data_IF_080759391734
#
_entry.id   IF_080759391734
#
_cell.length_a   1.000
_cell.length_b   1.000
_cell.length_c   1.000
_cell.angle_alpha   90.00
_cell.angle_beta   90.00
_cell.angle_gamma   90.00
#
_symmetry.space_group_name_H-M   'P 1'
#
loop_
_entity.id
_entity.type
_entity.pdbx_description
1 polymer ?
#
# COMPACT_ATOMS: atom_id res chain seq x y z
N UNK A 1 -6.85 -5.30 -13.00
CA UNK A 1 -6.24 -6.16 -12.40
C UNK A 1 -4.69 -6.33 -12.41
N UNK A 2 -4.00 -6.29 -11.12
CA UNK A 2 -2.53 -6.94 -11.31
C UNK A 2 -2.46 -8.55 -11.13
N UNK A 3 -1.87 -9.19 -12.17
CA UNK A 3 -1.46 -10.75 -11.81
C UNK A 3 -0.34 -10.85 -11.62
N UNK A 4 0.45 -11.79 -10.83
CA UNK A 4 1.66 -12.39 -10.53
C UNK A 4 1.87 -13.93 -10.73
N UNK A 5 2.90 -14.00 -11.72
CA UNK A 5 3.34 -15.34 -11.65
C UNK A 5 4.78 -15.67 -11.68
N UNK A 6 5.03 -16.73 -10.84
CA UNK A 6 6.84 -16.90 -10.80
C UNK A 6 7.31 -15.72 -10.15
N UNK A 7 6.91 -15.15 -9.03
CA UNK A 7 7.96 -14.01 -8.75
C UNK A 7 8.76 -14.61 -7.52
N UNK A 8 10.26 -14.25 -7.76
CA UNK A 8 11.12 -14.73 -6.64
C UNK A 8 11.88 -13.67 -6.60
N UNK A 9 12.13 -13.33 -5.51
CA UNK A 9 12.87 -11.82 -4.88
C UNK A 9 13.97 -12.14 -3.81
N UNK A 10 15.77 -11.67 -4.07
CA UNK A 10 16.39 -12.36 -3.11
C UNK A 10 17.04 -10.51 -3.17
N UNK A 11 17.69 -10.73 -1.61
CA UNK A 11 18.48 -9.54 -1.14
C UNK A 11 19.75 -10.14 -0.61
N UNK A 12 21.19 -10.10 -1.95
CA UNK A 12 22.22 -10.69 -1.69
C UNK A 12 21.40 -12.28 -2.03
N UNK A 13 21.89 -12.84 -0.59
CA UNK A 13 21.40 -14.52 -0.61
C UNK A 13 20.76 -14.49 0.19
N UNK A 14 19.63 -13.66 0.56
CA UNK A 14 18.79 -13.80 1.52
C UNK A 14 17.13 -13.91 0.58
N UNK A 15 16.53 -14.86 0.58
CA UNK A 15 14.64 -14.99 -0.03
C UNK A 15 14.17 -14.22 0.46
N UNK A 16 13.51 -13.16 -0.30
CA UNK A 16 12.41 -12.26 0.48
C UNK A 16 11.28 -12.13 -0.08
N UNK A 17 10.95 -13.05 -1.25
CA UNK A 17 9.77 -12.73 -1.91
C UNK A 17 9.63 -14.08 -2.85
N UNK A 18 9.02 -15.35 -2.48
CA UNK A 18 8.84 -16.23 -3.19
C UNK A 18 6.99 -16.51 -3.85
N UNK A 19 6.27 -15.89 -4.78
CA UNK A 19 4.81 -15.73 -4.58
C UNK A 19 4.16 -16.16 -6.08
N UNK A 20 4.07 -17.53 -5.63
CA UNK A 20 4.02 -18.37 -7.28
C UNK A 20 2.63 -17.69 -8.15
N UNK A 21 1.21 -17.46 -7.69
CA UNK A 21 0.61 -16.92 -8.33
C UNK A 21 0.27 -16.06 -7.32
N UNK A 22 -0.84 -14.46 -7.69
CA UNK A 22 -0.94 -13.67 -6.89
C UNK A 22 -2.50 -13.06 -8.13
N UNK A 23 -3.65 -12.57 -7.52
CA UNK A 23 -4.16 -11.70 -8.44
C UNK A 23 -4.96 -10.57 -7.30
N UNK A 24 -4.57 -9.38 -7.48
CA UNK A 24 -4.89 -8.19 -7.48
C UNK A 24 -5.77 -7.65 -7.57
N UNK A 25 -7.26 -7.72 -7.63
CA UNK A 25 -8.44 -6.65 -7.74
C UNK A 25 -7.78 -5.24 -7.45
N UNK A 26 -7.47 -4.87 -8.70
CA UNK A 26 -7.69 -3.36 -8.75
C UNK A 26 -8.60 -2.04 -8.63
N UNK A 27 -9.64 -2.84 -8.37
CA UNK A 27 -10.63 -1.58 -8.07
C UNK A 27 -11.38 -2.18 -6.75
N UNK A 28 -10.57 -2.63 -5.68
CA UNK A 28 -10.80 -3.25 -4.38
C UNK A 28 -9.54 -2.73 -3.36
N UNK A 29 -10.28 -2.40 -2.17
CA UNK A 29 -8.86 -1.86 -1.07
C UNK A 29 -8.13 -3.42 -0.44
N UNK A 30 -7.46 -4.12 -1.21
CA UNK A 30 -6.59 -4.71 -0.34
C UNK A 30 -5.70 -4.61 0.62
N UNK A 31 -5.88 -5.25 1.61
CA UNK A 31 -4.83 -5.39 2.74
C UNK A 31 -3.53 -6.14 2.54
N UNK A 32 -2.46 -5.90 2.71
CA UNK A 32 -1.13 -6.61 2.91
C UNK A 32 -0.57 -6.49 4.47
N UNK A 33 -1.11 -7.73 4.98
CA UNK A 33 -0.74 -7.77 6.92
C UNK A 33 0.61 -9.00 6.57
N UNK A 34 1.72 -8.70 7.40
CA UNK A 34 2.71 -9.35 7.98
C UNK A 34 3.35 -9.02 9.07
N UNK A 35 4.64 -10.17 9.47
CA UNK A 35 5.57 -8.88 10.40
C UNK A 35 6.36 -8.16 9.93
N UNK A 36 7.30 -7.74 11.09
CA UNK A 36 8.36 -6.35 10.34
C UNK A 36 9.03 -7.40 9.69
N UNK A 37 10.15 -7.18 8.69
CA UNK A 37 10.58 -7.87 7.52
C UNK A 37 10.43 -8.98 6.93
N UNK A 38 9.17 -8.81 6.72
CA UNK A 38 8.20 -9.40 5.99
C UNK A 38 8.58 -9.67 4.51
N UNK A 39 9.02 -8.25 4.19
CA UNK A 39 8.79 -8.17 2.79
C UNK A 39 8.07 -7.24 2.03
N UNK A 40 7.12 -6.77 2.90
CA UNK A 40 5.76 -6.10 2.56
C UNK A 40 6.36 -4.69 1.46
N UNK A 41 7.51 -3.85 2.33
CA UNK A 41 7.70 -2.93 1.25
C UNK A 41 8.35 -3.37 0.09
N UNK A 42 9.32 -4.41 0.45
CA UNK A 42 9.77 -4.45 -0.86
C UNK A 42 9.16 -5.41 -2.04
N UNK A 43 7.74 -6.08 -1.56
CA UNK A 43 6.86 -6.53 -2.61
C UNK A 43 6.53 -4.90 -3.40
N UNK A 44 5.83 -4.21 -2.21
CA UNK A 44 5.32 -2.74 -2.56
C UNK A 44 6.28 -1.57 -4.21
N UNK A 45 7.40 -2.05 -3.66
CA UNK A 45 8.87 -1.29 -4.05
C UNK A 45 8.61 -2.13 -5.79
N UNK A 46 8.81 -3.66 -5.73
CA UNK A 46 8.69 -4.43 -6.72
C UNK A 46 7.12 -3.76 -7.65
N UNK A 47 6.00 -3.63 -7.19
CA UNK A 47 5.08 -3.43 -7.78
C UNK A 47 5.07 -2.04 -8.23
N UNK A 48 5.93 -1.45 -7.54
CA UNK A 48 6.30 0.23 -8.35
C UNK A 48 7.23 -0.23 -9.44
N UNK A 49 7.85 -0.68 -9.75
CA UNK A 49 8.47 -1.15 -10.60
C UNK A 49 10.42 -0.01 -10.14
N UNK A 50 10.77 -0.20 -8.66
CA UNK A 50 11.64 0.22 -8.14
C UNK A 50 12.66 -0.67 -7.44
N UNK A 51 12.80 -2.04 -7.95
CA UNK A 51 13.33 -2.98 -7.66
C UNK A 51 12.77 -3.68 -8.59
N UNK A 52 14.56 -4.87 -9.39
CA UNK A 52 14.35 -5.35 -10.24
C UNK A 52 13.74 -5.15 -11.46
N UNK A 53 13.41 -6.12 -12.31
CA UNK A 53 12.41 -6.18 -13.63
C UNK A 53 11.97 -7.94 -13.96
N UNK A 54 10.47 -7.53 -13.64
CA UNK A 54 9.94 -8.12 -13.31
C UNK A 54 8.78 -8.58 -14.12
N UNK A 55 9.04 -7.80 -15.32
CA UNK A 55 8.06 -7.54 -16.77
C UNK A 55 7.59 -8.68 -17.49
N UNK A 56 8.14 -9.93 -17.25
CA UNK A 56 7.37 -10.94 -17.54
C UNK A 56 6.87 -12.05 -16.33
N UNK A 57 6.92 -11.48 -15.21
CA UNK A 57 6.14 -12.45 -14.03
C UNK A 57 4.98 -11.21 -13.43
N UNK A 58 4.76 -10.22 -13.54
CA UNK A 58 3.80 -9.03 -13.47
C UNK A 58 3.18 -8.59 -14.77
N UNK A 59 1.82 -9.15 -14.90
CA UNK A 59 0.77 -7.78 -15.58
C UNK A 59 0.16 -7.03 -14.91
N UNK A 60 -0.07 -5.76 -15.56
CA UNK A 60 -0.65 -4.80 -15.08
C UNK A 60 -1.63 -4.39 -15.84
N UNK A 61 -3.20 -4.45 -15.34
CA UNK A 61 -4.08 -3.82 -16.12
C UNK A 61 -4.35 -4.85 -17.26
N UNK A 62 -3.67 -5.80 -17.77
CA UNK A 62 -3.72 -6.95 -18.99
C UNK A 62 -2.30 -6.81 -20.16
N UNK A 63 -1.55 -6.03 -19.32
CA UNK A 63 -0.42 -5.54 -19.87
C UNK A 63 0.66 -6.28 -19.06
N UNK A 64 2.47 -6.80 -19.63
CA UNK A 64 3.09 -7.51 -19.17
C UNK A 64 4.17 -6.31 -18.96
N UNK A 65 4.20 -5.27 -20.32
CA UNK A 65 4.95 -4.19 -20.87
C UNK A 65 4.01 -2.95 -20.86
N UNK A 66 4.46 -1.79 -19.41
CA UNK A 66 3.87 -0.91 -19.38
C UNK A 66 5.04 0.38 -19.87
N UNK A 67 4.13 1.23 -20.64
CA UNK A 67 4.57 2.75 -21.17
C UNK A 67 4.44 3.55 -20.24
N UNK A 68 5.44 4.76 -19.66
CA UNK A 68 5.29 5.90 -18.57
C UNK A 68 4.20 6.15 -18.33
N UNK A 69 2.84 6.67 -19.15
CA UNK A 69 1.78 6.75 -19.29
C UNK A 69 1.44 5.88 -18.34
N UNK A 70 1.10 4.81 -18.24
CA UNK A 70 0.60 3.15 -17.63
C UNK A 70 1.16 3.04 -16.38
N UNK A 71 2.83 3.13 -16.18
CA UNK A 71 3.01 3.60 -14.94
C UNK A 71 2.79 4.14 -13.90
N UNK A 72 2.10 5.71 -14.77
CA UNK A 72 1.45 6.57 -13.67
C UNK A 72 0.50 6.64 -13.05
N UNK A 73 -0.43 5.08 -13.92
CA UNK A 73 -1.25 4.96 -12.76
C UNK A 73 -1.58 4.49 -11.82
N UNK A 74 0.02 4.03 -11.26
CA UNK A 74 0.26 3.60 -9.89
C UNK A 74 0.88 4.65 -9.34
N UNK A 75 0.07 5.12 -8.11
CA UNK A 75 1.23 6.00 -6.75
C UNK A 75 1.22 4.91 -5.89
N UNK A 76 2.89 5.26 -5.11
CA UNK A 76 3.66 4.31 -3.90
C UNK A 76 3.66 5.63 -3.26
N UNK A 77 3.03 5.48 -1.99
CA UNK A 77 3.52 6.37 -1.00
C UNK A 77 4.19 5.46 0.05
N UNK A 78 5.49 6.37 0.42
CA UNK A 78 6.23 4.96 1.37
C UNK A 78 5.74 5.98 2.92
N UNK A 79 6.53 5.12 4.33
CA UNK A 79 6.26 5.27 5.27
C UNK A 79 6.55 6.48 5.84
N UNK A 80 7.70 6.85 5.46
CA UNK A 80 8.28 8.42 5.57
C UNK A 80 7.78 9.52 4.76
N UNK A 81 7.33 10.26 4.98
CA UNK A 81 7.08 11.74 3.90
C UNK A 81 8.61 11.44 2.92
N UNK A 82 8.53 11.96 1.84
CA UNK A 82 8.85 12.40 0.94
C UNK A 82 8.64 13.70 0.29
N UNK A 83 9.39 14.65 0.79
CA UNK A 83 9.25 16.58 0.44
C UNK A 83 10.82 16.41 -0.34
N UNK A 84 10.08 17.32 -1.57
CA UNK A 84 11.60 18.06 -1.54
C UNK A 84 11.76 19.65 -1.04
N UNK A 85 13.31 19.87 -1.01
CA UNK A 85 13.45 21.29 0.08
C UNK A 85 13.48 22.85 -1.05
N UNK A 86 11.61 22.27 -0.97
CA UNK A 86 10.94 23.72 -2.11
C UNK A 86 9.74 23.44 -1.04
N UNK A 87 9.00 24.66 -1.40
CA UNK A 87 7.74 25.14 -0.78
C UNK A 87 6.86 23.90 -0.96
N UNK A 88 5.80 23.48 -0.09
CA UNK A 88 4.37 22.39 -0.13
C UNK A 88 4.19 22.66 -1.44
N UNK A 89 3.56 23.96 -1.83
CA UNK A 89 3.28 24.05 -3.15
C UNK A 89 3.89 23.35 -4.90
N UNK A 90 5.10 24.04 -4.35
CA UNK A 90 5.75 23.37 -5.68
C UNK A 90 5.78 21.81 -5.73
N UNK A 91 6.10 21.27 -4.51
CA UNK A 91 6.21 19.39 -4.58
C UNK A 91 5.19 19.19 -5.10
N UNK A 92 3.06 19.56 -4.62
CA UNK A 92 2.51 19.65 -5.73
C UNK A 92 2.50 19.83 -7.15
N UNK A 93 2.70 20.31 -7.06
CA UNK A 93 3.35 20.80 -8.97
C UNK A 93 4.21 20.23 -9.33
N UNK A 94 5.19 19.77 -8.92
CA UNK A 94 6.32 18.81 -9.12
C UNK A 94 5.97 17.24 -9.51
N UNK A 95 4.87 17.01 -8.66
CA UNK A 95 4.23 15.53 -8.60
C UNK A 95 3.48 15.36 -9.40
N UNK A 96 2.02 16.65 -9.62
CA UNK A 96 0.99 16.81 -10.96
C UNK A 96 1.97 16.25 -12.27
N UNK A 97 3.17 17.24 -12.29
CA UNK A 97 3.96 16.98 -13.80
C UNK A 97 4.22 15.79 -13.96
N UNK A 98 5.00 15.28 -12.64
CA UNK A 98 5.88 13.88 -12.86
C UNK A 98 5.17 12.75 -13.24
N UNK A 99 3.02 13.35 -12.92
CA UNK A 99 2.33 12.35 -13.35
C UNK A 99 1.54 12.53 -14.49
N UNK A 100 1.80 13.53 -15.10
CA UNK A 100 1.55 14.01 -16.27
C UNK A 100 -0.20 14.67 -16.56
N UNK A 101 -0.36 15.18 -15.52
CA UNK A 101 -1.20 16.26 -14.46
C UNK A 101 -1.42 17.55 -15.61
N UNK A 102 -1.98 18.20 -15.92
CA UNK A 102 -1.82 19.14 -16.86
C UNK A 102 -3.44 20.17 -16.17
N UNK A 103 -4.40 19.22 -16.13
CA UNK A 103 -5.55 20.25 -16.09
C UNK A 103 -5.83 20.04 -14.70
N UNK A 104 -6.77 20.82 -14.14
CA UNK A 104 -7.48 21.23 -12.69
C UNK A 104 -6.05 21.26 -11.47
N UNK A 105 -5.49 21.97 -11.59
CA UNK A 105 -4.10 21.79 -10.49
C UNK A 105 -4.63 22.56 -9.30
N UNK A 106 -4.71 23.23 -9.63
CA UNK A 106 -5.48 24.38 -8.11
C UNK A 106 -6.26 23.65 -7.16
N UNK A 107 -7.70 23.38 -8.29
CA UNK A 107 -9.07 22.54 -7.90
C UNK A 107 -8.24 20.87 -7.06
N UNK A 108 -7.40 20.22 -7.58
CA UNK A 108 -6.63 18.98 -6.83
C UNK A 108 -5.68 19.25 -5.58
N UNK A 109 -5.48 20.45 -5.30
CA UNK A 109 -4.26 20.81 -4.55
C UNK A 109 -5.29 21.37 -3.64
N UNK A 110 -6.65 21.92 -3.92
CA UNK A 110 -7.29 22.49 -2.94
C UNK A 110 -7.75 21.21 -1.89
N UNK A 111 -8.96 20.77 -3.22
CA UNK A 111 -9.83 19.21 -2.59
C UNK A 111 -8.98 18.40 -1.64
N UNK A 112 -7.62 18.20 -2.22
CA UNK A 112 -6.61 16.73 -1.32
C UNK A 112 -6.53 17.73 -0.07
N UNK A 113 -5.91 19.03 0.28
CA UNK A 113 -5.49 19.69 1.48
C UNK A 113 -7.03 19.85 2.27
N UNK A 114 -8.11 19.88 1.90
CA UNK A 114 -9.57 19.98 2.57
C UNK A 114 -9.64 18.52 2.65
N UNK A 115 -9.53 17.51 2.38
CA UNK A 115 -9.96 16.15 2.60
C UNK A 115 -9.17 15.76 4.38
N UNK A 116 -8.01 16.28 3.95
CA UNK A 116 -6.78 16.50 5.56
C UNK A 116 -6.97 17.17 6.38
N UNK A 117 -8.14 18.43 5.98
CA UNK A 117 -8.05 19.22 7.18
C UNK A 117 -6.89 20.37 6.95
N UNK A 118 -6.24 20.38 6.19
CA UNK A 118 -4.96 21.25 5.72
C UNK A 118 -5.46 22.61 5.21
N UNK A 119 -4.65 23.53 6.30
CA UNK A 119 -4.91 25.09 5.62
C UNK A 119 -4.00 25.26 4.56
N UNK A 120 -4.67 26.35 3.55
CA UNK A 120 -3.25 26.55 2.25
C UNK A 120 -2.77 27.53 2.58
N UNK A 121 -2.81 27.71 4.00
CA UNK A 121 -1.24 28.68 4.25
C UNK A 121 -0.29 27.97 4.53
N UNK A 122 -0.55 26.50 4.39
CA UNK A 122 0.77 25.77 4.60
C UNK A 122 1.60 25.52 3.25
N UNK A 123 0.74 25.68 1.79
CA UNK A 123 1.64 25.63 0.38
C UNK A 123 2.53 26.93 0.38
N UNK A 124 2.88 27.67 0.66
CA UNK A 124 4.08 28.16 0.76
C UNK A 124 5.43 28.10 2.13
N UNK A 125 5.00 26.97 3.18
CA UNK A 125 5.83 26.33 3.93
C UNK A 125 7.06 25.44 2.71
N UNK A 126 8.33 25.42 3.49
CA UNK A 126 9.13 24.50 3.07
C UNK A 126 8.93 23.08 4.14
N UNK A 127 9.48 22.20 3.71
CA UNK A 127 9.66 21.05 4.59
C UNK A 127 10.12 21.04 6.05
N UNK A 128 11.29 21.82 6.22
CA UNK A 128 12.05 22.02 7.76
C UNK A 128 11.09 23.10 8.65
N UNK A 129 9.82 23.98 8.08
CA UNK A 129 8.82 24.83 8.88
C UNK A 129 7.73 23.83 9.07
N UNK A 130 7.18 22.53 8.89
CA UNK A 130 6.43 21.48 9.30
C UNK A 130 6.54 21.29 10.38
N UNK A 131 6.05 20.12 10.84
CA UNK A 131 5.78 19.46 11.89
C UNK A 131 5.65 18.25 10.94
N UNK A 132 5.78 17.04 12.01
CA UNK A 132 5.87 15.52 11.21
C UNK A 132 4.95 15.29 10.80
N UNK A 133 4.02 15.38 11.69
CA UNK A 133 2.26 14.71 11.21
C UNK A 133 1.60 15.81 10.01
N UNK A 134 2.37 17.07 10.03
CA UNK A 134 1.80 18.13 8.76
C UNK A 134 2.70 17.48 7.49
N UNK A 135 4.11 17.09 7.27
CA UNK A 135 4.53 16.57 6.65
C UNK A 135 4.21 15.29 5.79
N UNK A 136 3.44 14.38 7.20
CA UNK A 136 2.54 13.20 6.56
C UNK A 136 1.43 13.37 5.97
N UNK A 137 0.59 14.29 6.77
CA UNK A 137 -0.59 14.96 5.78
C UNK A 137 -0.21 15.29 4.29
N UNK A 138 0.79 16.20 4.28
CA UNK A 138 1.21 16.73 3.17
C UNK A 138 1.23 15.76 2.29
N UNK A 139 2.13 14.67 2.46
CA UNK A 139 2.44 13.52 1.06
C UNK A 139 1.62 12.93 1.55
N UNK A 140 0.87 12.65 1.66
CA UNK A 140 -0.64 12.12 1.60
C UNK A 140 -1.59 13.11 0.89
N UNK A 141 -1.80 14.36 0.56
CA UNK A 141 -2.43 14.86 0.14
C UNK A 141 -1.72 15.05 -1.51
N UNK A 142 -0.39 15.15 -1.19
CA UNK A 142 0.21 15.05 -2.64
C UNK A 142 0.09 13.95 -3.50
N UNK A 143 -0.17 12.43 -2.71
CA UNK A 143 -0.45 11.22 -3.35
C UNK A 143 -1.99 11.36 -3.82
N UNK A 144 -2.79 12.11 -2.99
CA UNK A 144 -4.09 12.04 -3.56
C UNK A 144 -4.66 12.93 -4.50
N UNK A 145 -3.77 14.24 -4.77
CA UNK A 145 -3.91 15.34 -5.98
C UNK A 145 -4.04 14.04 -7.10
N UNK A 146 -2.92 13.29 -7.16
CA UNK A 146 -2.77 12.41 -8.53
C UNK A 146 -3.89 11.71 -8.87
N UNK A 147 -4.91 11.61 -8.03
CA UNK A 147 -5.76 10.53 -8.55
C UNK A 147 -5.63 9.45 -9.65
N UNK A 148 -4.45 8.76 -8.90
CA UNK A 148 -3.92 7.75 -9.36
C UNK A 148 -4.95 6.30 -9.51
N UNK A 149 -5.27 5.43 -10.72
CA UNK A 149 -5.83 4.27 -10.45
C UNK A 149 -5.82 3.28 -9.50
N UNK A 150 -4.54 3.27 -8.86
CA UNK A 150 -3.90 2.44 -7.92
C UNK A 150 -3.00 2.52 -7.08
N UNK A 151 -3.20 3.11 -5.92
CA UNK A 151 -2.21 3.11 -4.72
C UNK A 151 -1.71 2.00 -3.96
N UNK A 152 -0.41 2.77 -3.64
CA UNK A 152 0.76 1.54 -2.60
C UNK A 152 0.76 2.14 -1.87
N UNK A 153 0.21 1.77 -0.44
CA UNK A 153 0.43 2.54 0.40
C UNK A 153 0.86 1.81 1.33
N UNK A 154 1.97 2.14 1.96
CA UNK A 154 3.40 1.43 2.85
C UNK A 154 3.34 1.80 4.05
N UNK A 155 3.35 1.23 5.54
CA UNK A 155 2.81 1.84 6.69
C UNK A 155 1.72 3.29 6.35
N UNK A 156 0.88 3.66 6.10
CA UNK A 156 0.54 5.10 5.92
C UNK A 156 -0.16 5.45 7.34
N UNK A 157 -0.35 4.67 8.08
CA UNK A 157 -0.94 5.06 9.63
C UNK A 157 0.44 5.13 10.77
N UNK A 158 1.43 4.92 10.60
CA UNK A 158 2.92 4.77 11.62
C UNK A 158 2.90 6.18 11.83
N UNK A 159 3.02 6.53 13.11
CA UNK A 159 3.02 8.09 13.79
C UNK A 159 1.86 8.71 13.57
N UNK A 160 0.97 8.45 13.51
CA UNK A 160 -0.15 9.14 13.38
C UNK A 160 -0.70 9.23 14.70
N UNK A 161 -1.24 10.06 15.08
CA UNK A 161 -2.47 10.37 16.05
C UNK A 161 -3.79 9.48 15.42
N UNK A 162 -4.68 9.71 16.21
CA UNK A 162 -6.11 8.45 16.20
C UNK A 162 -6.87 9.79 15.38
N UNK A 163 -7.17 11.14 15.11
CA UNK A 163 -7.68 11.58 14.62
C UNK A 163 -7.16 12.23 13.41
N UNK A 164 -5.90 11.68 13.04
CA UNK A 164 -5.18 11.97 11.82
C UNK A 164 -5.44 10.28 11.28
N UNK A 165 -5.17 9.48 11.60
CA UNK A 165 -5.66 8.05 10.88
C UNK A 165 -7.32 8.33 11.08
N UNK A 166 -8.07 8.63 11.44
CA UNK A 166 -9.28 8.41 10.72
C UNK A 166 -9.88 9.68 9.28
N UNK A 167 -8.95 10.54 9.29
CA UNK A 167 -8.98 11.20 8.42
C UNK A 167 -8.51 10.73 7.35
N UNK A 168 -6.92 9.62 7.44
CA UNK A 168 -6.53 9.02 6.37
C UNK A 168 -7.67 7.72 5.79
N UNK A 169 -8.06 7.16 6.85
CA UNK A 169 -9.20 6.03 6.51
C UNK A 169 -10.24 6.55 5.55
N UNK A 170 -11.03 8.17 5.87
CA UNK A 170 -12.21 8.81 5.27
C UNK A 170 -11.37 9.44 3.88
N UNK A 171 -10.50 10.07 4.00
CA UNK A 171 -9.94 10.14 2.57
C UNK A 171 -9.71 8.99 1.75
N UNK A 172 -8.86 7.54 2.03
CA UNK A 172 -9.18 6.50 1.31
C UNK A 172 -10.75 5.91 1.06
N UNK A 173 -11.73 6.24 1.40
CA UNK A 173 -12.71 5.92 1.04
C UNK A 173 -13.17 6.30 0.55
N UNK A 174 -13.51 7.98 0.41
CA UNK A 174 -13.84 8.66 -0.50
C UNK A 174 -12.93 8.76 -2.01
N UNK A 175 -11.61 8.40 -2.03
CA UNK A 175 -11.32 8.21 -3.61
C UNK A 175 -11.68 6.64 -3.86
N UNK A 176 -11.59 5.61 -2.58
CA UNK A 176 -12.08 4.91 -3.88
C UNK A 176 -13.26 4.68 -4.00
N UNK A 177 -14.67 5.34 -3.68
CA UNK A 177 -15.80 5.46 -3.83
C UNK A 177 -16.48 6.77 -5.13
N UNK A 178 -15.17 7.69 -5.06
CA UNK A 178 -16.00 8.90 -5.95
C UNK A 178 -14.90 8.62 -7.12
N UNK A 179 -14.11 7.73 -7.36
CA UNK A 179 -13.41 7.66 -8.65
C UNK A 179 -12.50 6.26 -8.94
N UNK A 180 -13.61 5.11 -8.14
CA UNK A 180 -13.27 3.39 -8.06
C UNK A 180 -11.70 3.74 -8.39
N UNK A 181 -10.49 4.24 -7.45
CA UNK A 181 -10.01 3.76 -7.08
C UNK A 181 -9.06 2.73 -6.14
N UNK A 182 -8.14 1.91 -6.43
CA UNK A 182 -8.19 1.28 -5.61
C UNK A 182 -6.80 0.72 -5.50
N UNK A 183 -6.86 -0.07 -3.87
CA UNK A 183 -5.52 0.05 -3.25
C UNK A 183 -5.11 -1.00 -2.79
N UNK A 184 -3.42 -1.52 -2.43
CA UNK A 184 -3.07 -2.17 -1.87
C UNK A 184 -2.23 -1.51 -0.48
N UNK A 185 -2.69 -1.83 0.47
CA UNK A 185 -2.19 -1.07 2.41
C UNK A 185 -1.55 -2.01 2.83
N UNK A 186 -0.52 -2.07 2.89
CA UNK A 186 0.79 -3.04 3.68
C UNK A 186 0.16 -1.85 5.17
N UNK A 187 0.46 -2.63 6.23
CA UNK A 187 0.46 -2.13 7.40
C UNK A 187 0.55 -2.88 8.96
N UNK A 188 0.76 -2.83 9.38
CA UNK A 188 0.40 -3.80 11.32
C UNK A 188 -0.89 -3.04 12.06
N UNK A 189 -1.26 -1.74 11.72
CA UNK A 189 -2.17 -1.21 12.49
C UNK A 189 -3.46 -1.73 11.94
N UNK A 190 -4.30 -2.60 12.74
CA UNK A 190 -5.21 -3.71 12.70
C UNK A 190 -6.51 -2.38 12.58
N UNK A 191 -5.94 -1.77 13.92
CA UNK A 191 -7.63 -0.55 13.77
C UNK A 191 -7.62 0.40 12.39
N UNK A 192 -6.51 0.50 11.75
CA UNK A 192 -6.48 1.18 10.52
C UNK A 192 -7.31 0.46 9.24
N UNK A 193 -6.72 -0.68 9.38
CA UNK A 193 -7.57 -1.56 8.89
C UNK A 193 -8.78 -1.99 8.50
N UNK A 194 -9.26 -2.41 9.69
CA UNK A 194 -10.23 -2.85 10.03
C UNK A 194 -11.68 -2.60 9.44
N UNK A 195 -11.95 -1.27 9.07
CA UNK A 195 -12.93 -0.85 8.67
C UNK A 195 -12.89 -0.22 7.17
N UNK A 196 -11.58 -0.82 6.05
CA UNK A 196 -11.15 -0.57 4.46
C UNK A 196 -10.82 -1.74 4.19
N UNK A 197 -10.92 -3.04 4.64
CA UNK A 197 -10.25 -4.27 3.96
C UNK A 197 -11.86 -4.65 3.54
N UNK A 198 -11.47 -4.67 2.19
CA UNK A 198 -12.22 -6.04 1.20
C UNK A 198 -11.70 -6.98 0.92
N UNK A 199 -10.51 -7.39 0.81
CA UNK A 199 -9.55 -8.56 0.48
C UNK A 199 -8.04 -8.60 1.70
N UNK A 200 -8.34 -9.58 2.19
CA UNK A 200 -6.93 -9.67 3.05
C UNK A 200 -5.88 -10.24 2.64
N UNK A 201 -4.78 -10.21 2.29
CA UNK A 201 -3.49 -10.72 2.54
C UNK A 201 -2.30 -11.10 3.78
N UNK A 202 -1.95 -11.60 3.47
CA UNK A 202 -1.00 -11.95 4.98
C UNK A 202 0.37 -12.33 3.77
N UNK A 203 1.08 -11.86 4.39
CA UNK A 203 2.81 -12.28 3.87
C UNK A 203 3.55 -12.41 4.84
N UNK A 204 4.20 -13.78 4.73
CA UNK A 204 4.93 -14.69 5.82
C UNK A 204 6.13 -15.41 5.12
N UNK A 205 7.15 -15.58 5.56
CA UNK A 205 8.33 -16.21 4.92
C UNK A 205 8.09 -16.41 3.12
N UNK A 206 8.02 -14.64 2.80
CA UNK A 206 8.26 -15.07 1.29
C UNK A 206 7.01 -15.05 0.88
N UNK A 207 6.12 -15.67 0.93
CA UNK A 207 4.92 -16.12 0.44
C UNK A 207 3.41 -15.37 0.86
N UNK A 208 2.64 -15.06 -0.16
CA UNK A 208 1.52 -14.61 0.13
C UNK A 208 0.19 -15.69 0.07
N UNK A 209 -0.77 -15.19 1.43
CA UNK A 209 -1.38 -16.49 1.62
C UNK A 209 -2.87 -15.43 1.33
N UNK A 210 -4.02 -15.67 1.21
CA UNK A 210 -5.19 -15.09 0.82
C UNK A 210 -6.17 -15.68 1.46
N UNK A 211 -6.43 -14.45 2.20
CA UNK A 211 -8.05 -15.24 3.80
C UNK A 211 -9.55 -13.92 2.88
N UNK A 212 -9.92 -15.43 3.07
CA UNK A 212 -11.14 -14.60 2.70
C UNK A 212 -12.24 -14.90 4.12
N UNK A 213 -12.84 -14.00 4.65
CA UNK A 213 -13.93 -13.93 5.50
C UNK A 213 -13.35 -14.19 7.33
N UNK A 214 -11.97 -14.41 7.56
CA UNK A 214 -11.05 -14.70 8.42
C UNK A 214 -10.76 -12.98 9.49
N UNK A 215 -10.87 -13.41 10.59
CA UNK A 215 -10.64 -12.43 11.82
C UNK A 215 -9.17 -13.14 11.97
N UNK A 216 -8.10 -12.69 10.86
CA UNK A 216 -6.72 -12.70 11.21
C UNK A 216 -5.78 -12.26 11.73
N UNK A 217 -6.58 -10.94 12.79
CA UNK A 217 -6.67 -9.69 13.67
C UNK A 217 -6.82 -10.27 15.08
N UNK A 218 -8.14 -11.18 14.71
CA UNK A 218 -8.09 -12.02 16.49
C UNK A 218 -7.21 -12.67 16.59
N UNK A 219 -6.45 -13.75 15.85
CA UNK A 219 -4.97 -14.81 16.06
C UNK A 219 -4.00 -14.01 16.31
N UNK A 220 -3.72 -13.01 15.96
CA UNK A 220 -2.24 -12.04 16.79
C UNK A 220 -3.13 -11.85 17.97
N UNK A 221 -3.84 -11.35 17.61
CA UNK A 221 -4.05 -10.52 19.50
C UNK A 221 -3.79 -11.76 20.87
N UNK A 222 -3.87 -12.70 20.88
CA UNK A 222 -4.38 -14.12 21.88
C UNK A 222 -2.39 -14.62 21.98
N UNK A 223 -1.94 -13.87 21.21
CA UNK A 223 0.01 -13.99 20.90
C UNK A 223 0.10 -15.30 20.58
N UNK A 224 -1.03 -16.25 19.76
CA UNK A 224 -0.71 -17.23 19.09
C UNK A 224 0.45 -16.72 17.48
N UNK A 225 1.68 -17.97 17.74
CA UNK A 225 2.29 -17.61 16.73
C UNK A 225 1.57 -18.11 15.24
N UNK A 226 1.72 -17.45 14.54
CA UNK A 226 0.18 -17.38 13.37
C UNK A 226 0.34 -18.67 12.56
N UNK A 227 1.26 -19.63 12.69
CA UNK A 227 1.24 -20.95 12.13
C UNK A 227 0.48 -22.16 13.37
N UNK A 228 -0.08 -21.58 14.27
CA UNK A 228 -0.52 -22.84 14.85
C UNK A 228 -1.69 -22.63 14.98
N UNK A 229 -2.79 -21.76 14.48
CA UNK A 229 -3.99 -21.38 14.63
C UNK A 229 -5.34 -21.03 13.32
N UNK A 230 -4.43 -20.95 12.15
CA UNK A 230 -4.75 -20.61 11.00
C UNK A 230 -5.84 -22.04 10.83
N UNK A 231 -7.07 -21.97 10.88
CA UNK A 231 -7.84 -23.20 10.26
C UNK A 231 -7.49 -22.65 9.00
N UNK A 232 -6.71 -23.77 8.28
CA UNK A 232 -6.51 -23.79 6.93
C UNK A 232 -7.24 -24.48 5.46
N UNK A 233 -8.35 -24.63 6.53
CA UNK A 233 -9.74 -24.95 6.13
C UNK A 233 -10.56 -24.39 4.80
N UNK A 234 -10.21 -22.72 5.08
CA UNK A 234 -10.92 -21.55 4.30
C UNK A 234 -9.58 -21.09 3.49
N UNK A 235 -8.21 -21.53 3.80
CA UNK A 235 -7.24 -21.21 3.60
C UNK A 235 -6.95 -21.70 1.67
N UNK A 236 -7.09 -21.05 0.69
CA UNK A 236 -7.65 -21.54 -0.89
C UNK A 236 -5.97 -21.85 -1.25
N UNK A 237 -4.58 -21.81 -0.65
CA UNK A 237 -3.80 -22.28 -1.05
C UNK A 237 -3.06 -23.66 -0.23
N UNK A 238 -3.55 -23.69 1.36
CA UNK A 238 -3.71 -24.92 1.55
C UNK A 238 -4.15 -25.74 1.66
N UNK A 239 -4.89 -26.37 0.65
CA UNK A 239 -5.47 -28.02 0.09
C UNK A 239 -4.49 -28.26 -0.92
N UNK A 240 -2.93 -27.22 -1.34
CA UNK A 240 -2.02 -27.96 -1.87
C UNK A 240 -1.04 -28.45 -0.60
N UNK A 241 -0.97 -27.62 0.62
CA UNK A 241 0.08 -28.68 1.49
C UNK A 241 -0.01 -29.41 2.17
N UNK A 242 -0.02 -31.04 1.39
CA UNK A 242 0.20 -32.32 2.60
C UNK A 242 -0.36 -32.36 3.76
N UNK A 243 1.39 -31.63 4.60
CA UNK A 243 1.50 -31.57 5.88
C UNK A 243 1.81 -30.27 6.51
N UNK A 244 1.33 -30.28 7.99
CA UNK A 244 1.24 -29.13 8.47
C UNK A 244 3.57 -28.78 9.15
N UNK A 245 3.55 -27.61 8.96
CA UNK A 245 5.88 -27.59 9.39
C UNK A 245 5.11 -28.49 10.59
N UNK A 246 5.97 -29.07 10.59
CA UNK A 246 6.30 -30.17 12.33
C UNK A 246 6.65 -29.01 13.13
N UNK A 247 5.60 -28.98 14.24
CA UNK A 247 5.71 -28.13 15.73
C UNK A 247 7.39 -28.36 16.03
N UNK A 248 7.65 -26.62 15.52
CA UNK A 248 9.25 -26.38 16.39
C UNK A 248 9.02 -26.42 17.71
N UNK A 249 9.46 -27.35 18.62
CA UNK A 249 9.40 -27.28 20.35
C UNK A 249 10.52 -25.55 20.51
N UNK A 250 10.18 -24.98 21.69
CA UNK A 250 10.48 -24.52 22.39
C UNK A 250 11.85 -24.61 22.82
#
# INVERSE_FOLDING_TARGET
MIEISNLFFNYQNKEVLKIKNLKLDTSKINILMGANGSGKSTFLRILKFLEGDFSKNISYFGNFKLNNKQKREIYLLFPEPILLNRSVRANFLFTLKTYGIKEDIEERIKESLMCLNLNESLLNKYPNELSSGQSQKIAFAIALSVRAKYYLLDEPSAFLDKNTTLLFKKAILKMHENFNTGFLIASHDKHFLDSLAQKKLYLHSGEILEFENTNVFELENQGVKFCNFIDFSNCKKYKDFKKPPSKIAI
#
